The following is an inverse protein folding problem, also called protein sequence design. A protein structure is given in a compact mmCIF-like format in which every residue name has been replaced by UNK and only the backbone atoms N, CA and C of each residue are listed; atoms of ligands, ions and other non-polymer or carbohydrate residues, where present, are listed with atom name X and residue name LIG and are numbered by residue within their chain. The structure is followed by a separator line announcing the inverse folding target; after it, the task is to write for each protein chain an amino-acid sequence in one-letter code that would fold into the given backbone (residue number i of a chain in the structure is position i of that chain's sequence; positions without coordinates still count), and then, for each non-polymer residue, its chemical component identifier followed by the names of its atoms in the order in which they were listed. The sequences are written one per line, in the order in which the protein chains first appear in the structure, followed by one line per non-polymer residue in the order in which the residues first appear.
data_IF_792887964043
#
_entry.id   IF_792887964043
#
_cell.length_a   1.000
_cell.length_b   1.000
_cell.length_c   1.000
_cell.angle_alpha   90.00
_cell.angle_beta   90.00
_cell.angle_gamma   90.00
#
_symmetry.space_group_name_H-M   'P 1'
#
loop_
_entity.id
_entity.type
_entity.pdbx_description
1 polymer ?
#
# COMPACT_ATOMS: atom_id res chain seq x y z
N UNK A 1 -8.75 60.12 -3.00
CA UNK A 1 -9.54 59.08 -3.23
C UNK A 1 -9.40 57.58 -3.24
N UNK A 2 -9.00 57.07 -2.20
CA UNK A 2 -10.26 55.87 -2.53
C UNK A 2 -10.08 54.71 -3.34
N UNK A 3 -9.39 53.45 -3.77
CA UNK A 3 -9.92 52.84 -2.84
C UNK A 3 -8.98 51.71 -2.92
N UNK A 4 -8.99 51.33 -1.45
CA UNK A 4 -9.15 50.29 -0.73
C UNK A 4 -9.11 48.89 -1.23
N UNK A 5 -8.08 48.36 -1.10
CA UNK A 5 -8.13 46.99 -0.07
C UNK A 5 -9.21 46.02 -0.41
N UNK A 6 -9.12 44.89 -1.21
CA UNK A 6 -9.13 43.27 -0.72
C UNK A 6 -8.96 42.53 -1.74
N UNK A 7 -7.73 42.01 -1.25
CA UNK A 7 -6.94 40.64 -1.84
C UNK A 7 -7.61 39.80 -0.67
N UNK A 8 -8.60 38.87 -1.46
CA UNK A 8 -9.59 37.71 -0.81
C UNK A 8 -8.42 36.83 -1.37
N UNK A 9 -7.59 36.50 -0.62
CA UNK A 9 -6.58 34.89 -0.75
C UNK A 9 -7.31 34.09 0.08
N UNK A 10 -8.34 33.68 -1.23
CA UNK A 10 -9.02 31.98 -1.29
C UNK A 10 -7.78 31.41 -0.90
N UNK A 11 -6.78 31.13 0.34
CA UNK A 11 -6.21 29.62 0.27
C UNK A 11 -7.43 28.77 0.37
N UNK A 12 -7.76 28.20 -1.07
CA UNK A 12 -8.40 26.99 -1.31
C UNK A 12 -7.33 25.80 -0.74
N UNK A 13 -7.59 25.36 0.46
CA UNK A 13 -6.67 24.13 0.90
C UNK A 13 -7.25 22.61 -0.23
N UNK A 14 -6.24 22.74 -1.21
CA UNK A 14 -6.20 21.71 -2.62
C UNK A 14 -5.86 20.22 -1.17
N UNK A 15 -6.08 20.09 -0.39
CA UNK A 15 -6.40 18.91 0.45
C UNK A 15 -7.22 17.80 0.29
N UNK A 16 -8.34 18.04 -0.24
CA UNK A 16 -9.67 17.29 -0.78
C UNK A 16 -9.56 16.06 -1.56
N UNK A 17 -8.32 16.39 -2.59
CA UNK A 17 -7.95 15.13 -4.06
C UNK A 17 -6.73 14.71 -3.28
N UNK A 18 -6.37 14.43 -2.76
CA UNK A 18 -5.31 13.22 -3.10
C UNK A 18 -5.79 12.06 -3.11
N UNK A 19 -5.65 11.32 -4.43
CA UNK A 19 -5.86 10.40 -4.74
C UNK A 19 -5.17 9.52 -3.44
N UNK A 20 -6.31 8.37 -3.15
CA UNK A 20 -5.54 7.73 -2.23
C UNK A 20 -5.03 6.37 -2.36
N UNK A 21 -3.19 6.33 -3.10
CA UNK A 21 -2.88 5.69 -4.33
C UNK A 21 -2.45 4.60 -3.80
N UNK A 22 -2.73 4.45 -2.47
CA UNK A 22 -2.09 3.01 -1.46
C UNK A 22 -3.72 2.47 -1.49
N UNK A 23 -5.03 2.84 -1.11
CA UNK A 23 -6.20 2.34 -1.51
C UNK A 23 -6.53 2.39 -2.94
N UNK A 24 -6.36 2.86 -4.04
CA UNK A 24 -6.74 2.35 -4.74
C UNK A 24 -6.12 1.24 -5.44
N UNK A 25 -4.39 1.33 -5.65
CA UNK A 25 -4.35 0.07 -5.48
C UNK A 25 -4.47 -1.20 -4.68
N UNK A 26 -4.62 -1.39 -3.73
CA UNK A 26 -5.39 -2.13 -2.73
C UNK A 26 -6.56 -2.70 -3.73
N UNK A 27 -7.90 -1.56 -3.88
CA UNK A 27 -8.78 -1.98 -4.66
C UNK A 27 -8.82 -2.40 -5.92
N UNK A 28 -7.64 -2.28 -6.72
CA UNK A 28 -7.89 -2.75 -7.90
C UNK A 28 -6.73 -3.90 -7.81
N UNK A 29 -6.07 -4.23 -7.21
CA UNK A 29 -4.51 -5.70 -7.03
C UNK A 29 -4.81 -6.31 -6.03
N UNK A 30 -5.04 -5.96 -5.00
CA UNK A 30 -4.46 -6.57 -3.57
C UNK A 30 -5.77 -7.13 -2.99
N UNK A 31 -7.43 -6.28 -2.78
CA UNK A 31 -8.41 -6.83 -2.08
C UNK A 31 -8.61 -8.07 -2.81
N UNK A 32 -8.54 -8.84 -3.87
CA UNK A 32 -9.22 -10.32 -4.18
C UNK A 32 -8.74 -11.17 -2.94
N UNK A 33 -7.44 -11.29 -2.92
CA UNK A 33 -6.74 -11.84 -1.68
C UNK A 33 -6.91 -11.10 0.01
N UNK A 34 -6.81 -10.22 -0.22
CA UNK A 34 -6.48 -9.36 1.27
C UNK A 34 -7.35 -9.17 2.00
N UNK A 35 -8.66 -9.06 1.57
CA UNK A 35 -9.87 -8.82 1.91
C UNK A 35 -10.52 -9.46 3.26
N UNK A 36 -10.56 -9.27 4.26
CA UNK A 36 -10.57 -10.00 5.42
C UNK A 36 -11.85 -11.34 5.47
N UNK A 37 -12.68 -10.98 3.96
CA UNK A 37 -13.34 -12.45 3.91
C UNK A 37 -12.52 -13.42 3.21
N UNK A 38 -11.78 -13.39 2.36
CA UNK A 38 -10.97 -14.35 1.46
C UNK A 38 -9.94 -14.59 2.16
N UNK A 39 -9.27 -13.71 2.88
CA UNK A 39 -7.87 -13.78 3.19
C UNK A 39 -7.54 -15.05 4.87
N UNK A 40 -8.63 -15.50 4.69
CA UNK A 40 -8.47 -16.79 6.06
C UNK A 40 -8.52 -17.72 5.16
N UNK A 41 -9.20 -17.88 4.27
CA UNK A 41 -9.09 -19.00 3.36
C UNK A 41 -8.16 -19.78 2.08
N UNK A 42 -7.32 -18.57 2.20
CA UNK A 42 -6.29 -18.91 1.24
C UNK A 42 -4.87 -18.41 2.00
N UNK A 43 -4.68 -18.01 3.56
CA UNK A 43 -3.85 -17.94 4.23
C UNK A 43 -3.22 -16.51 3.68
N UNK A 44 -3.90 -15.54 3.30
CA UNK A 44 -2.81 -14.18 3.26
C UNK A 44 -3.53 -13.33 4.38
N UNK A 45 -2.26 -12.41 4.81
CA UNK A 45 -2.48 -11.66 5.70
C UNK A 45 -3.98 -10.46 5.45
N UNK A 46 -5.13 -10.68 6.39
CA UNK A 46 -5.94 -9.61 6.01
C UNK A 46 -5.87 -8.44 6.34
N UNK A 47 -6.29 -7.45 5.50
CA UNK A 47 -6.22 -5.93 5.31
C UNK A 47 -6.64 -5.98 6.24
N UNK A 48 -6.37 -5.20 7.26
CA UNK A 48 -6.63 -4.47 8.97
C UNK A 48 -6.15 -5.58 9.80
N UNK A 49 -5.89 -6.74 9.67
CA UNK A 49 -5.57 -7.37 10.85
C UNK A 49 -4.11 -6.71 11.43
N UNK A 50 -3.96 -6.05 12.77
CA UNK A 50 -3.11 -5.81 13.10
C UNK A 50 -1.94 -6.58 13.68
N UNK A 51 -2.47 -7.71 14.33
CA UNK A 51 -1.31 -8.87 14.32
C UNK A 51 -0.94 -9.62 13.31
N UNK A 52 -1.41 -9.99 11.95
CA UNK A 52 -0.88 -10.51 11.01
C UNK A 52 -0.02 -9.55 10.34
N UNK A 53 -0.23 -8.31 10.17
CA UNK A 53 0.45 -7.36 9.82
C UNK A 53 2.21 -7.22 10.70
N UNK A 54 1.62 -7.05 12.06
CA UNK A 54 3.28 -6.75 12.53
C UNK A 54 3.92 -8.23 12.79
N UNK A 55 3.52 -9.04 13.11
CA UNK A 55 4.28 -10.28 12.57
C UNK A 55 4.64 -10.46 11.27
N UNK A 56 4.53 -9.85 10.11
CA UNK A 56 4.66 -9.52 8.92
C UNK A 56 6.06 -8.67 9.01
N UNK A 57 5.69 -8.02 9.22
CA UNK A 57 6.82 -6.62 9.71
C UNK A 57 8.25 -7.47 10.42
N UNK A 58 7.74 -7.72 11.68
CA UNK A 58 9.09 -8.14 12.69
C UNK A 58 9.74 -9.19 11.62
N UNK A 59 9.26 -10.33 10.50
CA UNK A 59 9.81 -11.43 9.92
C UNK A 59 10.50 -10.21 8.89
N UNK A 60 10.23 -9.62 8.32
CA UNK A 60 10.96 -8.75 7.08
C UNK A 60 11.92 -8.19 8.05
N UNK A 61 12.14 -7.33 9.33
CA UNK A 61 12.82 -7.14 10.16
C UNK A 61 14.03 -7.87 10.50
N UNK A 62 13.72 -9.41 10.67
CA UNK A 62 14.87 -10.03 11.04
C UNK A 62 15.20 -10.72 9.75
N UNK A 63 14.68 -10.08 8.40
CA UNK A 63 15.48 -10.77 7.15
C UNK A 63 16.16 -9.41 6.38
N UNK A 64 16.39 -8.29 7.26
CA UNK A 64 16.77 -7.39 6.59
C UNK A 64 18.34 -7.30 7.47
N UNK A 65 18.06 -7.77 8.71
CA UNK A 65 19.19 -7.82 9.46
C UNK A 65 19.86 -9.05 9.44
N UNK A 66 19.51 -9.92 8.34
CA UNK A 66 20.45 -11.49 7.86
C UNK A 66 21.25 -10.65 6.34
N UNK A 67 20.61 -9.94 5.92
CA UNK A 67 20.91 -9.54 4.47
C UNK A 67 20.81 -8.17 4.42
N UNK A 68 21.62 -7.29 5.06
CA UNK A 68 21.47 -5.55 5.36
C UNK A 68 21.78 -4.86 4.22
N UNK A 69 23.01 -5.82 3.24
CA UNK A 69 23.14 -5.21 1.97
C UNK A 69 22.11 -5.31 0.83
N UNK A 70 21.01 -5.76 0.99
CA UNK A 70 20.18 -6.49 -0.10
C UNK A 70 18.59 -5.67 0.06
N UNK A 71 18.88 -5.70 1.53
CA UNK A 71 16.96 -5.05 1.52
C UNK A 71 17.87 -3.74 3.12
N UNK A 72 16.89 -2.50 2.93
CA UNK A 72 17.67 -1.51 3.63
C UNK A 72 16.27 -1.45 5.01
N UNK A 73 15.23 -1.57 4.28
CA UNK A 73 14.06 -1.37 5.00
C UNK A 73 13.07 -2.66 5.14
N UNK A 74 12.37 -2.81 6.82
CA UNK A 74 11.17 -4.28 6.28
C UNK A 74 10.82 -3.95 5.35
N UNK A 75 10.17 -2.33 4.63
CA UNK A 75 9.37 -2.35 3.52
C UNK A 75 9.44 -2.22 2.71
N UNK A 76 11.32 -2.49 1.97
CA UNK A 76 12.17 -2.88 0.95
C UNK A 76 11.72 -4.83 0.86
N UNK A 77 11.83 -5.25 1.74
CA UNK A 77 11.80 -6.54 2.08
C UNK A 77 10.55 -6.75 1.77
N UNK A 78 9.18 -6.56 2.07
CA UNK A 78 8.15 -5.92 1.74
C UNK A 78 8.01 -6.27 0.57
N UNK A 79 8.26 -5.16 -0.17
CA UNK A 79 7.85 -4.86 -1.43
C UNK A 79 8.28 -5.39 -2.53
N UNK A 80 9.51 -6.08 -2.23
CA UNK A 80 10.79 -7.65 -3.08
C UNK A 80 9.98 -8.88 -3.01
N UNK A 81 9.64 -9.03 -2.32
CA UNK A 81 8.83 -10.66 -1.78
C UNK A 81 7.57 -10.02 -2.12
N UNK A 82 6.15 -9.33 -2.28
CA UNK A 82 5.64 -8.91 -3.24
C UNK A 82 5.46 -9.43 -4.59
N UNK A 83 6.69 -8.14 -4.74
CA UNK A 83 7.37 -8.37 -6.58
C UNK A 83 7.45 -9.41 -6.94
N UNK A 84 8.25 -10.38 -6.38
CA UNK A 84 8.25 -11.61 -6.65
C UNK A 84 7.63 -12.55 -6.58
N UNK A 85 6.56 -12.50 -5.76
CA UNK A 85 5.32 -13.76 -5.52
C UNK A 85 5.78 -14.09 -3.78
N UNK A 86 4.99 -15.09 -3.40
CA UNK A 86 5.17 -16.05 -2.22
C UNK A 86 3.71 -16.96 -2.15
N UNK A 87 4.04 -18.13 -2.21
CA UNK A 87 3.38 -18.97 -1.82
C UNK A 87 1.87 -19.11 -2.83
N UNK A 88 0.67 -18.29 -2.34
CA UNK A 88 -0.48 -18.09 -3.23
C UNK A 88 -0.58 -16.76 -3.85
N UNK A 89 0.29 -15.98 -3.45
CA UNK A 89 0.69 -14.75 -3.83
C UNK A 89 1.09 -14.31 -5.46
N UNK A 90 0.45 -14.10 -6.17
CA UNK A 90 1.14 -14.10 -7.77
C UNK A 90 2.70 -13.09 -7.94
N UNK A 91 3.21 -12.70 -8.65
CA UNK A 91 4.09 -12.19 -8.88
C UNK A 91 3.58 -10.62 -9.29
N UNK A 92 3.73 -9.36 -8.11
CA UNK A 92 3.35 -8.28 -8.39
C UNK A 92 1.76 -8.22 -8.29
N UNK A 93 1.06 -8.94 -7.42
CA UNK A 93 -0.15 -9.15 -7.10
C UNK A 93 -1.12 -9.31 -8.82
N UNK A 94 -0.29 -9.61 -9.58
CA UNK A 94 -1.58 -9.37 -10.93
C UNK A 94 -1.67 -8.00 -11.34
N UNK A 95 -0.81 -6.79 -11.18
CA UNK A 95 -0.91 -5.65 -11.07
C UNK A 95 -0.81 -5.34 -12.48
N UNK A 96 -0.10 -6.00 -13.46
CA UNK A 96 -0.25 -5.40 -15.00
C UNK A 96 -1.12 -6.56 -15.88
N UNK A 97 -1.55 -7.63 -15.07
CA UNK A 97 -2.98 -8.24 -15.72
C UNK A 97 -4.31 -7.96 -15.78
N UNK A 98 -4.41 -6.67 -14.68
CA UNK A 98 -5.77 -6.27 -13.93
C UNK A 98 -6.04 -5.18 -15.42
N UNK A 99 -7.34 -5.75 -15.92
CA UNK A 99 -8.19 -5.34 -16.67
C UNK A 99 -8.45 -3.86 -16.02
N UNK A 100 -8.17 -2.96 -15.94
CA UNK A 100 -8.72 -1.44 -15.68
C UNK A 100 -7.62 -0.23 -15.84
N UNK A 101 -8.78 0.63 -16.59
CA UNK A 101 -7.63 1.98 -16.57
C UNK A 101 -6.80 2.57 -16.03
N UNK A 102 -5.49 3.19 -16.45
CA UNK A 102 -5.20 3.71 -15.44
C UNK A 102 -4.35 2.94 -14.44
N UNK A 103 -4.07 1.59 -14.35
CA UNK A 103 -3.77 1.15 -13.13
C UNK A 103 -2.17 1.45 -12.71
N UNK A 104 -1.92 1.94 -11.64
CA UNK A 104 -0.91 2.17 -10.98
C UNK A 104 0.32 0.95 -10.27
N UNK A 105 1.38 0.58 -10.83
CA UNK A 105 2.19 -0.28 -10.69
C UNK A 105 3.54 -0.58 -10.33
N UNK A 106 3.77 0.85 -9.76
CA UNK A 106 4.67 1.98 -9.43
C UNK A 106 5.20 0.99 -7.68
N UNK A 107 6.97 1.29 -7.44
CA UNK A 107 6.78 0.76 -6.17
C UNK A 107 6.27 1.42 -5.01
N UNK A 108 5.71 2.97 -5.42
CA UNK A 108 5.23 3.64 -4.56
C UNK A 108 4.18 3.10 -4.32
N UNK A 109 3.27 2.63 -5.28
CA UNK A 109 1.30 2.37 -5.25
C UNK A 109 1.55 0.93 -4.72
N UNK A 110 2.63 0.34 -4.38
CA UNK A 110 3.12 -0.98 -3.85
C UNK A 110 3.15 -0.72 -2.60
N UNK A 111 4.22 0.20 -2.12
CA UNK A 111 4.73 0.61 -0.66
C UNK A 111 3.32 1.38 0.07
N UNK A 112 2.64 1.97 -0.79
CA UNK A 112 1.64 2.80 -0.21
C UNK A 112 0.24 1.65 -0.24
N UNK A 113 0.17 0.43 -0.63
CA UNK A 113 -1.21 -0.56 -0.83
C UNK A 113 -0.90 -1.38 0.44
N UNK A 114 0.86 -1.95 0.92
CA UNK A 114 1.22 -2.39 2.01
C UNK A 114 0.84 -1.66 3.28
N UNK A 115 1.05 -0.57 2.94
CA UNK A 115 0.64 0.54 4.22
C UNK A 115 -0.73 0.63 4.51
N UNK A 116 -1.23 0.72 3.33
CA UNK A 116 -2.82 1.18 3.72
C UNK A 116 -3.43 -0.51 4.92
N UNK A 117 -2.84 -1.87 3.69
CA UNK A 117 -3.22 -2.88 4.55
C UNK A 117 -2.60 -2.81 5.77
N UNK A 118 -1.55 -2.46 6.26
CA UNK A 118 -1.24 -2.65 7.26
C UNK A 118 -1.17 -2.05 8.66
N UNK A 119 -2.35 -0.52 8.54
CA UNK A 119 -3.22 -0.02 9.77
C UNK A 119 -4.04 -0.72 10.08
N UNK A 120 -4.46 -0.26 11.16
CA UNK A 120 -5.70 -0.72 11.65
C UNK A 120 -6.80 0.16 11.48
N UNK A 121 -8.23 -0.74 11.57
CA UNK A 121 -9.35 -0.31 10.90
C UNK A 121 -9.42 0.97 11.48
N UNK A 122 -9.99 1.86 11.29
CA UNK A 122 -10.51 3.32 11.87
C UNK A 122 -11.84 2.85 12.31
#
# INVERSE_FOLDING_TARGET
MKNLLTILFSVICTSVLADDLGKNTYQVTCKTCHAPQFATGIKAPAAFDKEAWEIRIKNAELEVQKNPTEYKTAMDYLLYRMKLGKGLMPHSGLCKEADVPKKNCSDEAFIQAIQYMAQSKK
#
